data_IF_918463870618
#
_entry.id   IF_918463870618
#
_cell.length_a   1.000
_cell.length_b   1.000
_cell.length_c   1.000
_cell.angle_alpha   90.00
_cell.angle_beta   90.00
_cell.angle_gamma   90.00
#
_symmetry.space_group_name_H-M   'P 1'
#
loop_
_entity.id
_entity.type
_entity.pdbx_description
1 polymer ?
#
# COMPACT_ATOMS: atom_id res chain seq x y z
N UNK A 1 16.67 14.19 -15.58
CA UNK A 1 17.16 14.13 -14.24
C UNK A 1 16.22 13.37 -13.30
N UNK A 2 17.09 12.66 -12.35
CA UNK A 2 17.36 11.40 -12.39
C UNK A 2 15.91 11.30 -10.63
N UNK A 3 14.89 10.30 -11.00
CA UNK A 3 13.38 10.01 -10.10
C UNK A 3 14.72 9.19 -9.08
N UNK A 4 15.25 9.36 -7.89
CA UNK A 4 15.82 8.81 -6.64
C UNK A 4 14.75 8.88 -5.26
N UNK A 5 13.90 8.48 -5.91
CA UNK A 5 12.89 8.26 -4.69
C UNK A 5 12.18 6.96 -4.79
N UNK A 6 12.66 6.07 -4.16
CA UNK A 6 12.36 4.40 -4.00
C UNK A 6 10.78 4.43 -4.32
N UNK A 7 10.57 3.97 -5.39
CA UNK A 7 9.41 3.42 -6.11
C UNK A 7 8.78 1.90 -5.06
N UNK A 8 8.17 2.07 -4.02
CA UNK A 8 7.56 1.24 -3.41
C UNK A 8 6.61 1.68 -3.50
N UNK A 9 5.75 2.64 -3.40
CA UNK A 9 4.22 3.16 -3.47
C UNK A 9 3.81 3.07 -4.40
N UNK A 10 2.52 2.39 -4.45
CA UNK A 10 1.50 3.04 -5.27
C UNK A 10 0.07 3.46 -4.92
N UNK A 11 -0.31 4.31 -4.94
CA UNK A 11 -1.61 4.90 -4.89
C UNK A 11 -2.67 4.40 -5.59
N UNK A 12 -3.69 3.54 -5.08
CA UNK A 12 -4.76 3.36 -5.44
C UNK A 12 -6.17 3.98 -4.95
N UNK A 13 -7.19 3.78 -5.44
CA UNK A 13 -8.21 4.59 -5.32
C UNK A 13 -8.81 4.72 -4.30
N UNK A 14 -9.91 5.38 -3.63
CA UNK A 14 -10.74 5.48 -2.65
C UNK A 14 -9.52 6.00 -1.03
N UNK A 15 -8.09 6.74 -1.34
CA UNK A 15 -7.03 7.45 -0.67
C UNK A 15 -6.46 6.53 -0.24
N UNK A 16 -6.43 4.89 -0.57
CA UNK A 16 -5.62 3.91 -0.37
C UNK A 16 -4.44 4.11 -0.90
N UNK A 17 -3.12 3.55 -0.03
CA UNK A 17 -1.80 3.46 -1.01
C UNK A 17 -1.20 1.82 -0.14
N UNK A 18 -0.45 1.38 -1.29
CA UNK A 18 0.07 0.28 -1.37
C UNK A 18 1.74 0.44 -1.11
N UNK A 19 2.47 -0.28 0.16
CA UNK A 19 3.64 0.14 0.63
C UNK A 19 4.76 -1.52 0.04
N UNK A 20 5.55 -1.40 -1.01
CA UNK A 20 6.14 -2.90 -0.87
C UNK A 20 7.00 -2.68 0.21
N UNK A 21 7.30 -3.99 1.02
CA UNK A 21 8.09 -4.15 2.05
C UNK A 21 8.95 -4.83 1.70
N UNK A 22 10.30 -4.86 1.93
CA UNK A 22 11.51 -5.82 1.97
C UNK A 22 11.61 -6.60 0.48
N UNK A 23 12.13 -5.32 -0.63
CA UNK A 23 12.91 -6.13 -1.66
C UNK A 23 11.14 -6.81 -2.38
N UNK A 24 9.93 -6.04 -2.40
CA UNK A 24 8.59 -6.72 -2.99
C UNK A 24 8.00 -7.62 -2.35
N UNK A 25 8.64 -8.59 -1.32
CA UNK A 25 8.41 -9.80 -0.20
C UNK A 25 6.55 -9.52 -0.07
N UNK A 26 7.00 -8.16 0.53
CA UNK A 26 5.42 -7.82 1.17
C UNK A 26 4.58 -6.39 0.52
N UNK A 27 3.29 -6.61 0.73
CA UNK A 27 2.40 -5.93 0.85
C UNK A 27 1.96 -5.26 2.16
N UNK A 28 2.12 -3.78 2.15
CA UNK A 28 0.93 -3.32 2.99
C UNK A 28 -0.12 -2.28 2.05
N UNK A 29 -0.92 -2.42 2.77
CA UNK A 29 -2.24 -1.71 2.19
C UNK A 29 -2.87 -0.81 3.37
N UNK A 30 -2.65 0.29 3.41
CA UNK A 30 -2.93 1.39 3.99
C UNK A 30 -4.26 2.35 3.44
N UNK A 31 -5.34 2.73 4.26
CA UNK A 31 -6.28 3.70 3.84
C UNK A 31 -6.14 5.11 5.26
N UNK A 32 -6.14 6.31 3.93
CA UNK A 32 -5.11 7.31 4.88
C UNK A 32 -6.40 8.37 4.77
N UNK A 33 -7.09 8.77 6.43
CA UNK A 33 -7.64 10.14 6.22
C UNK A 33 -6.91 11.38 6.75
N UNK A 34 -6.62 11.87 5.77
CA UNK A 34 -6.18 13.08 5.67
C UNK A 34 -6.10 14.50 6.61
N UNK A 35 -7.62 14.99 6.87
CA UNK A 35 -8.26 15.55 7.05
C UNK A 35 -8.02 15.60 9.07
N UNK A 36 -7.70 14.06 9.41
CA UNK A 36 -7.73 13.61 10.28
C UNK A 36 -6.13 13.04 10.64
N UNK A 37 -5.68 13.31 9.91
CA UNK A 37 -3.82 12.66 9.81
C UNK A 37 -4.13 11.01 10.28
N UNK A 38 -4.97 10.24 10.32
CA UNK A 38 -5.27 8.87 10.68
C UNK A 38 -4.78 7.66 9.60
N UNK A 39 -4.11 7.16 9.79
CA UNK A 39 -3.62 6.08 9.04
C UNK A 39 -4.60 4.72 9.08
N UNK A 40 -5.13 4.04 8.42
CA UNK A 40 -5.62 2.52 8.82
C UNK A 40 -4.76 1.36 7.94
N UNK A 41 -4.44 0.92 8.86
CA UNK A 41 -3.75 -0.36 7.95
C UNK A 41 -4.91 -1.74 7.61
N UNK A 42 -5.16 -1.74 6.60
CA UNK A 42 -5.82 -2.51 5.95
C UNK A 42 -5.70 -4.08 5.43
N UNK A 43 -4.19 -4.27 5.65
CA UNK A 43 -3.64 -5.50 5.44
C UNK A 43 -2.45 -5.78 4.92
N UNK A 44 -1.67 -6.30 6.02
CA UNK A 44 -0.58 -6.57 5.93
C UNK A 44 -0.02 -8.24 5.26
N UNK A 45 0.61 -8.91 4.27
CA UNK A 45 1.07 -9.83 3.83
C UNK A 45 1.58 -10.13 2.78
N UNK A 46 2.29 -11.52 2.80
CA UNK A 46 3.41 -11.83 1.48
C UNK A 46 2.39 -11.34 -0.21
N UNK A 47 2.86 -11.53 -1.40
CA UNK A 47 2.67 -11.15 -2.38
C UNK A 47 1.76 -12.33 -3.03
N UNK A 48 1.47 -13.61 -2.03
CA UNK A 48 0.77 -14.56 -2.63
C UNK A 48 -0.59 -14.29 -1.69
N UNK A 49 -0.44 -13.84 -0.62
CA UNK A 49 -1.56 -13.83 0.30
C UNK A 49 -2.06 -12.06 -0.88
N UNK A 50 -1.51 -11.65 -0.76
CA UNK A 50 -1.75 -10.37 -1.52
C UNK A 50 -2.88 -10.36 -2.56
N UNK A 51 -2.16 -11.62 -3.72
CA UNK A 51 -3.22 -11.68 -4.91
C UNK A 51 -4.30 -12.77 -4.78
N UNK A 52 -4.62 -12.43 -3.41
CA UNK A 52 -6.07 -13.36 -3.17
C UNK A 52 -6.58 -12.18 -2.65
N UNK A 53 -6.58 -10.95 -2.56
CA UNK A 53 -7.29 -9.84 -1.53
C UNK A 53 -7.34 -9.19 -3.03
N UNK A 54 -8.72 -8.49 -2.51
CA UNK A 54 -8.73 -7.59 -3.86
C UNK A 54 -8.82 -5.70 -2.96
N UNK A 55 -7.73 -5.46 -3.64
CA UNK A 55 -7.17 -4.25 -2.87
C UNK A 55 -8.00 -2.72 -3.02
N UNK A 56 -8.80 -2.92 -3.71
CA UNK A 56 -9.85 -2.21 -4.26
C UNK A 56 -11.13 -2.31 -3.08
N UNK A 57 -10.98 -3.48 -2.39
CA UNK A 57 -12.96 -3.75 -1.46
C UNK A 57 -12.09 -3.32 0.30
N UNK A 58 -10.41 -3.83 0.33
CA UNK A 58 -10.10 -4.07 1.72
C UNK A 58 -9.58 -2.88 2.41
#
# INVERSE_FOLDING_TARGET
MVSDAHRNASIIANNRVVFNIKGNSYRLIVAIRYDLSIIFIRFIGTHAEYDKVDAEIV
#
